data_IF_440743722409
#
_entry.id   IF_440743722409
#
_cell.length_a   1.000
_cell.length_b   1.000
_cell.length_c   1.000
_cell.angle_alpha   90.00
_cell.angle_beta   90.00
_cell.angle_gamma   90.00
#
_symmetry.space_group_name_H-M   'P 1'
#
loop_
_entity.id
_entity.type
_entity.pdbx_description
1 polymer ?
#
# COMPACT_ATOMS: atom_id res chain seq x y z
N UNK A 1 8.71 -6.94 -16.18
CA UNK A 1 8.67 -7.49 -15.10
C UNK A 1 9.70 -7.33 -13.97
N UNK A 2 10.25 -6.32 -13.82
CA UNK A 2 10.97 -5.53 -12.76
C UNK A 2 10.56 -6.05 -11.57
N UNK A 3 9.78 -5.60 -11.02
CA UNK A 3 9.28 -5.70 -9.66
C UNK A 3 9.39 -7.56 -8.91
N UNK A 4 8.81 -8.18 -9.88
CA UNK A 4 8.72 -9.29 -9.72
C UNK A 4 10.64 -9.92 -9.71
N UNK A 5 11.03 -9.26 -10.43
CA UNK A 5 12.59 -9.72 -10.51
C UNK A 5 13.28 -9.42 -9.53
N UNK A 6 12.94 -8.30 -8.80
CA UNK A 6 13.81 -7.97 -7.49
C UNK A 6 13.25 -8.10 -6.39
N UNK A 7 12.21 -8.86 -6.44
CA UNK A 7 11.52 -9.64 -5.12
C UNK A 7 12.10 -10.92 -5.44
N UNK A 8 12.28 -11.92 -6.66
CA UNK A 8 12.86 -12.77 -6.42
C UNK A 8 14.57 -12.74 -6.21
N UNK A 9 14.87 -11.65 -6.71
CA UNK A 9 16.64 -11.42 -6.40
C UNK A 9 16.72 -11.47 -4.39
N UNK A 10 15.92 -10.93 -4.04
CA UNK A 10 15.62 -10.43 -2.63
C UNK A 10 15.43 -11.62 -1.33
N UNK A 11 14.61 -12.66 -2.23
CA UNK A 11 14.05 -13.99 -1.87
C UNK A 11 15.36 -14.97 -2.01
N UNK A 12 16.03 -14.59 -3.00
CA UNK A 12 17.15 -15.57 -3.21
C UNK A 12 18.50 -15.05 -1.96
N UNK A 13 18.81 -13.74 -2.15
CA UNK A 13 19.79 -13.00 -1.53
C UNK A 13 19.43 -13.39 0.70
N UNK A 14 18.14 -13.52 0.21
CA UNK A 14 17.81 -13.38 2.17
C UNK A 14 18.33 -14.57 2.52
N UNK A 15 18.43 -16.07 1.45
CA UNK A 15 18.63 -17.40 1.78
C UNK A 15 20.85 -17.33 2.36
N UNK A 16 21.14 -16.07 1.55
CA UNK A 16 22.63 -16.50 1.60
C UNK A 16 23.35 -16.01 3.18
N UNK A 17 24.71 -16.37 3.36
CA UNK A 17 25.37 -16.19 5.03
C UNK A 17 25.54 -14.58 4.63
N UNK A 18 25.37 -14.00 3.69
CA UNK A 18 25.57 -12.59 3.63
C UNK A 18 24.17 -11.59 3.87
N UNK A 19 23.26 -12.23 4.00
CA UNK A 19 21.97 -11.37 3.91
C UNK A 19 22.14 -10.32 4.78
N UNK A 20 23.05 -10.43 6.32
CA UNK A 20 22.85 -9.21 7.26
C UNK A 20 23.82 -7.81 7.01
N UNK A 21 24.79 -8.11 6.06
CA UNK A 21 25.72 -7.51 5.46
C UNK A 21 25.08 -6.59 4.16
N UNK A 22 24.01 -7.28 3.50
CA UNK A 22 23.65 -7.05 2.06
C UNK A 22 22.14 -5.83 2.37
N UNK A 23 21.47 -6.48 3.72
CA UNK A 23 20.68 -5.50 3.59
C UNK A 23 20.94 -4.06 4.88
N UNK A 24 21.59 -4.39 5.39
CA UNK A 24 23.15 -2.72 6.03
C UNK A 24 22.52 -2.24 4.41
N UNK A 25 23.41 -2.46 3.12
CA UNK A 25 24.15 -1.83 2.91
C UNK A 25 22.38 -0.93 2.01
N UNK A 26 21.62 -2.21 2.05
CA UNK A 26 20.50 -2.09 1.30
C UNK A 26 19.65 -0.56 1.46
N UNK A 27 19.49 -0.87 3.16
CA UNK A 27 18.05 0.14 3.84
C UNK A 27 18.67 1.17 3.61
N UNK A 28 19.74 2.11 3.44
CA UNK A 28 20.03 3.50 2.88
C UNK A 28 19.41 3.77 1.57
N UNK A 29 19.46 2.94 0.96
CA UNK A 29 18.98 3.00 -0.62
C UNK A 29 17.36 3.07 -0.48
N UNK A 30 16.80 2.03 0.24
CA UNK A 30 15.12 1.52 0.50
C UNK A 30 15.05 2.79 0.77
N UNK A 31 15.28 3.40 2.01
CA UNK A 31 15.01 4.70 2.85
C UNK A 31 14.88 5.64 1.57
N UNK A 32 15.79 5.86 1.04
CA UNK A 32 16.19 6.90 0.33
C UNK A 32 14.47 7.30 -0.91
N UNK A 33 14.93 5.84 -1.71
CA UNK A 33 14.04 5.76 -2.59
C UNK A 33 12.52 5.31 -2.26
N UNK A 34 12.12 5.31 -0.80
CA UNK A 34 10.85 5.48 -0.42
C UNK A 34 10.66 7.14 -0.13
N UNK A 35 11.45 8.09 0.19
CA UNK A 35 11.39 9.31 0.18
C UNK A 35 11.33 9.98 -1.11
N UNK A 36 11.64 9.58 -2.27
CA UNK A 36 11.13 9.65 -3.35
C UNK A 36 10.40 9.45 -3.82
N UNK A 37 9.89 8.12 -3.46
CA UNK A 37 8.77 7.30 -3.94
C UNK A 37 7.45 8.31 -3.63
N UNK A 38 7.54 8.67 -2.41
CA UNK A 38 6.54 9.57 -1.54
C UNK A 38 6.52 11.17 -1.93
N UNK A 39 7.03 11.68 -2.17
CA UNK A 39 7.80 13.09 -3.11
C UNK A 39 7.27 13.09 -4.69
N UNK A 40 7.23 12.12 -5.26
CA UNK A 40 6.97 12.05 -6.70
C UNK A 40 5.67 11.89 -6.87
N UNK A 41 5.02 10.81 -6.06
CA UNK A 41 3.77 10.52 -6.03
C UNK A 41 2.83 11.67 -5.35
N UNK A 42 3.07 12.12 -4.53
CA UNK A 42 2.75 13.25 -3.57
C UNK A 42 2.54 14.83 -4.79
N UNK A 43 3.46 14.79 -5.45
CA UNK A 43 3.88 15.80 -6.77
C UNK A 43 2.63 15.61 -7.71
N UNK A 44 2.24 14.30 -7.73
CA UNK A 44 1.18 13.61 -8.97
C UNK A 44 -0.49 14.08 -8.36
N UNK A 45 -0.26 14.47 -6.76
CA UNK A 45 -1.72 14.65 -6.59
C UNK A 45 -2.32 16.24 -6.92
N UNK A 46 -3.36 16.07 -7.46
CA UNK A 46 -4.51 17.57 -7.30
C UNK A 46 -5.06 18.03 -6.42
N UNK A 47 -5.21 18.71 -6.02
CA UNK A 47 -5.56 18.91 -4.74
C UNK A 47 -6.86 19.71 -5.05
N UNK A 48 -7.17 20.33 -6.15
CA UNK A 48 -8.28 20.82 -6.57
C UNK A 48 -8.80 19.16 -6.62
N UNK A 49 -8.71 18.35 -7.25
CA UNK A 49 -9.51 17.58 -7.36
C UNK A 49 -10.01 16.63 -5.95
N UNK A 50 -9.28 16.24 -5.29
CA UNK A 50 -9.31 16.26 -4.01
C UNK A 50 -10.34 16.90 -3.18
N UNK A 51 -10.19 18.24 -3.07
CA UNK A 51 -10.99 19.08 -2.59
C UNK A 51 -12.43 19.26 -3.00
N UNK A 52 -12.95 19.10 -4.27
CA UNK A 52 -14.03 18.90 -5.04
C UNK A 52 -14.55 17.67 -4.50
N UNK A 53 -14.10 15.71 -4.32
CA UNK A 53 -14.23 15.49 -4.25
C UNK A 53 -14.28 14.20 -2.56
N UNK A 54 -13.32 15.08 -1.86
CA UNK A 54 -13.64 15.07 -0.51
C UNK A 54 -14.47 13.75 0.45
N UNK A 55 -15.63 14.11 0.27
CA UNK A 55 -16.54 13.36 0.89
C UNK A 55 -16.85 11.93 0.53
N UNK A 56 -16.44 11.72 -1.11
CA UNK A 56 -16.11 10.61 -1.72
C UNK A 56 -15.22 9.77 -1.30
N UNK A 57 -14.28 10.20 -1.12
CA UNK A 57 -12.50 9.57 -0.46
C UNK A 57 -12.93 8.99 0.93
N UNK A 58 -13.55 10.04 1.16
CA UNK A 58 -13.85 9.41 2.98
C UNK A 58 -14.83 8.04 2.86
N UNK A 59 -15.72 8.58 2.56
CA UNK A 59 -16.84 6.82 2.18
C UNK A 59 -16.06 6.39 1.56
N UNK A 60 -15.33 6.09 0.58
CA UNK A 60 -14.66 5.05 -0.11
C UNK A 60 -13.45 4.27 0.89
N UNK A 61 -12.78 5.55 1.44
CA UNK A 61 -11.74 4.81 2.44
C UNK A 61 -12.54 3.85 3.70
N UNK A 62 -13.47 4.60 4.08
CA UNK A 62 -13.80 4.15 5.34
C UNK A 62 -14.93 2.79 4.80
N UNK A 63 -15.12 2.19 3.75
CA UNK A 63 -16.30 1.34 2.92
C UNK A 63 -15.27 0.71 2.94
N UNK A 64 -13.70 0.84 2.09
CA UNK A 64 -12.75 -0.38 1.96
C UNK A 64 -12.33 -1.22 3.47
N UNK A 65 -11.84 0.09 4.47
CA UNK A 65 -11.45 -0.24 5.75
C UNK A 65 -12.13 -1.28 6.39
N UNK A 66 -13.84 -0.75 6.72
CA UNK A 66 -14.66 -1.55 7.21
C UNK A 66 -14.99 -3.27 6.69
N UNK A 67 -15.22 -3.14 4.90
CA UNK A 67 -15.15 -4.27 4.53
C UNK A 67 -13.61 -5.27 5.13
N UNK A 68 -12.75 -4.48 4.32
CA UNK A 68 -11.64 -5.50 5.05
C UNK A 68 -11.70 -5.99 6.62
N UNK A 69 -11.83 -5.20 7.20
CA UNK A 69 -12.30 -5.25 8.79
C UNK A 69 -13.24 -6.49 8.81
N UNK A 70 -14.57 -6.33 8.35
CA UNK A 70 -15.11 -7.45 8.45
C UNK A 70 -15.25 -8.80 7.87
N UNK A 71 -14.18 -8.92 6.88
CA UNK A 71 -13.66 -10.16 6.05
C UNK A 71 -12.71 -10.85 7.38
N UNK A 72 -11.30 -10.24 7.87
CA UNK A 72 -10.72 -10.13 8.60
C UNK A 72 -11.36 -10.51 10.02
N UNK A 73 -11.95 -10.11 10.74
CA UNK A 73 -12.77 -10.09 11.91
C UNK A 73 -14.16 -11.60 11.62
N UNK A 74 -14.49 -11.32 11.11
CA UNK A 74 -15.78 -12.54 10.69
C UNK A 74 -14.53 -13.99 11.04
N UNK A 75 -13.64 -13.79 9.84
CA UNK A 75 -13.02 -15.26 10.07
C UNK A 75 -12.35 -15.55 10.80
N UNK A 76 -11.46 -14.66 11.46
CA UNK A 76 -10.41 -14.95 12.42
C UNK A 76 -11.72 -15.31 14.45
N UNK A 77 -13.16 -15.00 13.93
CA UNK A 77 -13.73 -14.85 15.28
C UNK A 77 -14.00 -16.45 15.48
N UNK A 78 -14.18 -17.39 13.99
CA UNK A 78 -14.44 -18.27 14.67
C UNK A 78 -13.44 -19.35 15.44
N UNK A 79 -11.82 -18.66 14.88
CA UNK A 79 -11.00 -19.53 15.10
C UNK A 79 -9.89 -18.94 16.50
N UNK A 80 -10.37 -17.87 16.79
CA UNK A 80 -9.70 -17.52 17.67
C UNK A 80 -10.41 -16.74 19.03
N UNK A 81 -9.61 -15.88 20.13
CA UNK A 81 -10.53 -15.07 20.76
C UNK A 81 -10.68 -14.02 20.51
N UNK A 82 -12.25 -13.42 20.81
CA UNK A 82 -12.52 -12.12 20.35
C UNK A 82 -11.43 -10.77 20.63
N UNK A 83 -10.71 -10.60 21.26
CA UNK A 83 -9.69 -9.99 21.49
C UNK A 83 -8.45 -9.39 20.40
N UNK A 84 -8.38 -10.90 19.96
CA UNK A 84 -6.84 -11.02 19.02
C UNK A 84 -7.89 -10.72 18.13
N UNK A 85 -8.91 -11.70 17.61
CA UNK A 85 -9.38 -11.10 16.15
C UNK A 85 -9.76 -9.60 15.99
N UNK A 86 -10.16 -8.88 16.82
CA UNK A 86 -10.34 -7.14 17.16
C UNK A 86 -9.08 -6.63 16.78
N UNK A 87 -8.06 -7.04 17.17
CA UNK A 87 -6.78 -6.85 17.19
C UNK A 87 -6.09 -6.64 15.62
N UNK A 88 -6.24 -7.80 15.37
CA UNK A 88 -5.52 -8.38 14.28
C UNK A 88 -6.54 -7.82 12.85
N UNK A 89 -8.02 -7.81 12.90
CA UNK A 89 -8.54 -7.09 12.16
C UNK A 89 -8.35 -5.48 12.16
N UNK A 90 -8.57 -4.90 13.29
CA UNK A 90 -7.77 -3.36 13.03
C UNK A 90 -6.54 -3.13 12.49
N UNK A 91 -5.69 -4.06 12.67
CA UNK A 91 -4.31 -3.88 12.29
C UNK A 91 -4.12 -3.75 10.98
N UNK A 92 -5.14 -5.01 10.10
CA UNK A 92 -4.56 -4.82 8.58
C UNK A 92 -5.73 -4.40 8.14
N UNK A 93 -6.73 -4.12 8.36
CA UNK A 93 -7.81 -3.28 7.75
C UNK A 93 -7.51 -1.94 6.53
N UNK A 94 -6.06 -1.16 7.05
CA UNK A 94 -5.54 -0.03 6.70
C UNK A 94 -5.29 -0.50 5.50
N UNK A 95 -5.31 1.05 4.20
CA UNK A 95 -4.69 0.69 2.93
C UNK A 95 -3.23 0.94 2.96
N UNK A 96 -2.37 0.24 2.31
CA UNK A 96 -1.02 0.03 2.41
C UNK A 96 -0.65 0.73 1.21
N UNK A 97 0.84 1.02 1.62
CA UNK A 97 1.57 2.08 0.90
C UNK A 97 1.92 1.28 -0.82
N UNK A 98 2.22 0.23 -1.30
CA UNK A 98 1.46 -0.93 -2.06
C UNK A 98 0.53 -0.29 -3.26
N UNK A 99 -0.62 0.29 -2.54
CA UNK A 99 -1.97 0.34 -3.45
C UNK A 99 -1.47 1.94 -3.75
N UNK A 100 -0.78 2.61 -3.42
CA UNK A 100 0.05 4.21 -4.12
C UNK A 100 0.64 3.72 -5.72
N UNK A 101 1.42 2.41 -5.09
CA UNK A 101 2.50 2.42 -6.75
C UNK A 101 1.50 1.50 -7.25
N UNK A 102 0.57 0.97 -7.40
CA UNK A 102 0.01 -0.15 -8.27
C UNK A 102 -0.91 1.02 -9.22
N UNK A 103 -1.68 2.46 -8.04
CA UNK A 103 -2.71 3.59 -9.24
C UNK A 103 -1.46 4.49 -9.71
N UNK A 104 -0.33 4.36 -9.42
CA UNK A 104 0.54 5.66 -9.75
C UNK A 104 0.56 4.53 -11.31
N UNK A 105 1.36 3.77 -11.48
CA UNK A 105 1.17 2.59 -12.41
C UNK A 105 0.34 2.56 -13.58
N UNK A 106 -1.03 2.96 -13.02
CA UNK A 106 -2.29 2.63 -13.57
C UNK A 106 -2.17 4.04 -14.41
N UNK A 107 -2.04 5.45 -13.63
CA UNK A 107 -2.08 6.58 -14.06
C UNK A 107 -0.96 6.52 -15.47
N UNK A 108 0.19 6.10 -14.78
CA UNK A 108 1.52 6.42 -15.58
C UNK A 108 0.92 5.51 -17.41
N UNK A 109 0.07 4.20 -17.39
CA UNK A 109 0.31 4.06 -18.25
C UNK A 109 -1.57 4.46 -18.90
N UNK A 110 -2.50 5.35 -18.09
CA UNK A 110 -3.69 5.93 -18.95
C UNK A 110 -4.58 4.64 -19.22
N UNK A 111 -4.28 3.43 -17.96
CA UNK A 111 -5.24 2.69 -18.10
C UNK A 111 -6.40 3.16 -16.93
N UNK A 112 -6.65 4.17 -16.19
CA UNK A 112 -7.71 5.38 -15.34
C UNK A 112 -7.91 6.04 -16.11
N UNK A 113 -9.50 6.54 -15.78
CA UNK A 113 -9.19 8.09 -16.27
C UNK A 113 -9.05 9.18 -14.78
N UNK A 114 -8.26 9.99 -15.56
CA UNK A 114 -7.62 11.44 -14.54
C UNK A 114 -8.20 11.07 -12.94
N UNK A 115 -9.38 11.62 -13.30
CA UNK A 115 -10.77 11.87 -11.93
C UNK A 115 -10.69 10.65 -11.18
N UNK A 116 -10.86 9.30 -11.05
CA UNK A 116 -11.20 8.19 -10.67
C UNK A 116 -9.56 7.86 -10.22
N UNK A 117 -8.33 8.27 -10.88
CA UNK A 117 -6.80 7.64 -10.44
C UNK A 117 -6.65 8.49 -9.32
N UNK A 118 -6.96 9.71 -9.54
CA UNK A 118 -6.77 10.80 -8.11
C UNK A 118 -7.75 10.78 -6.94
N UNK A 119 -8.76 10.12 -7.12
CA UNK A 119 -9.32 9.44 -6.05
C UNK A 119 -9.12 8.44 -5.28
N UNK A 120 -8.17 7.65 -5.85
CA UNK A 120 -7.72 6.05 -5.51
C UNK A 120 -6.63 6.16 -4.96
N UNK A 121 -5.92 7.52 -5.47
CA UNK A 121 -4.89 7.72 -4.46
C UNK A 121 -4.25 8.14 -3.21
N UNK A 122 -5.61 8.91 -3.00
CA UNK A 122 -6.03 9.60 -2.32
C UNK A 122 -6.69 8.74 -1.08
#
# INVERSE_FOLDING_TARGET
>A
SYSLGAFIAGALIAETKYKHKIEADLIPFRDLLLGLFFITVGMQIQLDVVAQNWFLIIVLTLLVMALKFGIVFGFLFLYTKKRVALKTAFAIAQIGEFALAIFSLLQAKNMLDIKTSQILIV
#
